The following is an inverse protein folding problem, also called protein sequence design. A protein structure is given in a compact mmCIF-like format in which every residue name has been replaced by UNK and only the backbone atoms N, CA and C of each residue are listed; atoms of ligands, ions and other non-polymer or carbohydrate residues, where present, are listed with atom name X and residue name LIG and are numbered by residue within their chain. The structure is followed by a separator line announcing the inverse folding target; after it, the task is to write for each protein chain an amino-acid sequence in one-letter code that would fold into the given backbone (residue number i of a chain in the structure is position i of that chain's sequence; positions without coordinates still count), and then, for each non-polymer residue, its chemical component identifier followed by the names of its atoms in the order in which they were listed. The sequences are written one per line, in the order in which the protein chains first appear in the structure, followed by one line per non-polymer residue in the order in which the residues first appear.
data_IF_972397276608
#
_entry.id   IF_972397276608
#
_cell.length_a   1.000
_cell.length_b   1.000
_cell.length_c   1.000
_cell.angle_alpha   90.00
_cell.angle_beta   90.00
_cell.angle_gamma   90.00
#
_symmetry.space_group_name_H-M   'P 1'
#
loop_
_entity.id
_entity.type
_entity.pdbx_description
1 polymer ?
#
# COMPACT_ATOMS: atom_id res chain seq x y z
N UNK A 1 0.27 -2.22 20.95
CA UNK A 1 -1.03 -2.26 20.41
C UNK A 1 -2.41 -2.93 20.97
N UNK A 2 -4.05 -2.57 21.22
CA UNK A 2 -4.83 -3.95 22.16
C UNK A 2 -4.61 -4.46 20.29
N UNK A 3 -5.33 -5.54 20.81
CA UNK A 3 -6.42 -6.52 19.73
C UNK A 3 -7.43 -5.49 19.45
N UNK A 4 -7.85 -5.60 17.90
CA UNK A 4 -9.08 -4.59 17.81
C UNK A 4 -9.90 -5.52 18.33
N UNK A 5 -10.52 -7.02 18.63
CA UNK A 5 -11.44 -7.33 19.67
C UNK A 5 -11.57 -7.04 21.12
N UNK A 6 -10.82 -6.25 22.06
CA UNK A 6 -10.74 -5.52 22.91
C UNK A 6 -10.87 -3.97 23.09
N UNK A 7 -10.94 -3.76 21.99
CA UNK A 7 -11.57 -1.98 21.15
C UNK A 7 -12.36 -2.36 20.46
N UNK A 8 -13.40 -3.44 20.62
CA UNK A 8 -15.09 -3.34 20.02
C UNK A 8 -15.68 -2.19 20.28
N UNK A 9 -16.03 -1.82 21.92
CA UNK A 9 -16.47 -0.89 22.09
C UNK A 9 -16.09 0.23 22.29
N UNK A 10 -15.19 0.89 22.09
CA UNK A 10 -14.52 2.37 21.31
C UNK A 10 -14.54 2.33 19.51
N UNK A 11 -14.59 1.17 19.00
CA UNK A 11 -15.08 1.23 17.26
C UNK A 11 -16.35 1.98 17.23
N UNK A 12 -17.47 1.04 18.32
CA UNK A 12 -18.78 1.22 18.43
C UNK A 12 -18.90 2.93 19.10
N UNK A 13 -18.53 3.18 19.84
CA UNK A 13 -18.81 4.60 19.95
C UNK A 13 -18.41 5.25 19.23
N UNK A 14 -16.96 5.38 18.28
CA UNK A 14 -16.65 5.73 16.94
C UNK A 14 -17.83 6.04 15.96
N UNK A 15 -18.03 4.78 15.86
CA UNK A 15 -19.21 4.75 14.66
C UNK A 15 -20.39 5.71 15.00
N UNK A 16 -21.28 5.57 15.93
CA UNK A 16 -21.88 6.24 16.53
C UNK A 16 -21.68 7.48 16.27
N UNK A 17 -20.81 8.66 16.94
CA UNK A 17 -20.90 9.47 17.58
C UNK A 17 -19.96 10.13 16.02
N UNK A 18 -19.64 9.95 15.09
CA UNK A 18 -19.21 10.88 14.01
C UNK A 18 -20.49 10.85 13.12
N UNK A 19 -19.96 12.23 12.45
CA UNK A 19 -20.64 12.40 11.53
C UNK A 19 -20.14 12.46 9.95
N UNK A 20 -19.03 12.32 9.61
CA UNK A 20 -18.12 12.11 8.47
C UNK A 20 -16.45 10.84 9.09
N UNK A 21 -17.68 9.70 8.46
CA UNK A 21 -16.22 8.55 9.44
C UNK A 21 -16.06 8.15 7.74
N UNK A 22 -14.61 7.82 7.81
CA UNK A 22 -13.59 6.84 7.08
C UNK A 22 -13.52 5.87 7.38
N UNK A 23 -13.87 4.58 6.52
CA UNK A 23 -12.88 3.49 6.80
C UNK A 23 -12.03 3.56 5.50
N UNK A 24 -10.57 2.93 6.33
CA UNK A 24 -9.17 2.80 5.52
C UNK A 24 -8.73 1.83 5.64
N UNK A 25 -8.60 1.19 4.73
CA UNK A 25 -8.13 -0.43 4.42
C UNK A 25 -6.48 -0.57 3.86
N UNK A 26 -5.57 -1.28 4.42
CA UNK A 26 -4.76 -2.07 3.36
C UNK A 26 -5.71 -3.32 2.73
N UNK A 27 -5.25 -3.79 1.86
CA UNK A 27 -5.38 -4.74 0.86
C UNK A 27 -5.21 -6.58 1.25
N UNK A 28 -3.67 -6.22 1.16
CA UNK A 28 -3.13 -7.56 1.16
C UNK A 28 -2.72 -8.29 3.24
N UNK A 29 -3.07 -9.54 3.10
CA UNK A 29 -3.69 -9.94 4.69
C UNK A 29 -4.34 -9.09 5.27
N UNK A 30 -5.59 -8.10 5.14
CA UNK A 30 -6.36 -7.22 5.58
C UNK A 30 -7.53 -7.66 5.13
N UNK A 31 -8.13 -7.03 3.60
CA UNK A 31 -9.14 -7.59 3.07
C UNK A 31 -9.24 -8.78 2.17
N UNK A 32 -8.12 -9.14 1.76
CA UNK A 32 -7.26 -9.89 0.87
C UNK A 32 -6.56 -10.89 1.32
N UNK A 33 -6.66 -12.27 1.62
CA UNK A 33 -5.75 -12.79 1.74
C UNK A 33 -4.28 -13.23 1.40
N UNK A 34 -3.47 -13.49 2.38
CA UNK A 34 -1.62 -13.95 1.85
C UNK A 34 -2.00 -14.89 1.33
N UNK A 35 -1.10 -15.02 -0.09
CA UNK A 35 -1.54 -15.81 -1.26
C UNK A 35 0.03 -15.99 -1.33
N UNK A 36 -0.03 -17.49 -1.77
CA UNK A 36 1.92 -17.30 -2.12
C UNK A 36 2.13 -16.64 -3.16
N UNK A 37 1.04 -16.24 -5.05
CA UNK A 37 1.64 -15.39 -5.70
C UNK A 37 0.53 -14.23 -5.75
N UNK A 38 1.55 -13.13 -6.00
CA UNK A 38 1.01 -12.09 -6.22
C UNK A 38 -0.47 -11.85 -7.10
N UNK A 39 -0.39 -12.05 -7.96
CA UNK A 39 -1.28 -12.14 -8.88
C UNK A 39 -2.54 -12.96 -8.18
N UNK A 40 -2.39 -14.38 -7.71
CA UNK A 40 -3.15 -14.92 -6.91
C UNK A 40 -4.37 -14.21 -5.69
N UNK A 41 -4.18 -13.05 -5.41
CA UNK A 41 -4.29 -12.24 -4.66
C UNK A 41 -6.03 -11.97 -5.00
N UNK A 42 -6.93 -12.03 -4.08
CA UNK A 42 -8.23 -11.50 -4.66
C UNK A 42 -9.05 -11.04 -3.39
N UNK A 43 -9.52 -9.98 -3.29
CA UNK A 43 -10.84 -9.75 -2.45
C UNK A 43 -12.08 -10.63 -2.78
N UNK A 44 -12.63 -11.22 -1.59
CA UNK A 44 -13.18 -12.30 -1.59
C UNK A 44 -14.85 -11.70 -2.15
N UNK A 45 -15.86 -12.44 -2.24
CA UNK A 45 -17.11 -12.13 -3.32
C UNK A 45 -17.63 -11.94 -1.57
N UNK A 46 -17.86 -11.94 -0.71
CA UNK A 46 -18.21 -11.26 0.64
C UNK A 46 -17.84 -10.04 1.19
N UNK A 47 -16.28 -9.69 1.15
CA UNK A 47 -15.73 -8.71 1.78
C UNK A 47 -16.60 -7.43 0.16
N UNK A 48 -16.22 -7.92 -0.91
CA UNK A 48 -16.77 -6.69 -1.70
C UNK A 48 -18.17 -6.40 -1.60
N UNK A 49 -18.76 -7.59 -1.29
CA UNK A 49 -20.04 -7.06 -0.69
C UNK A 49 -20.61 -6.26 0.81
N UNK A 50 -19.91 -6.28 1.42
CA UNK A 50 -19.44 -5.90 2.91
C UNK A 50 -19.03 -4.45 2.08
N UNK A 51 -17.97 -3.99 1.62
CA UNK A 51 -17.61 -2.94 1.61
C UNK A 51 -18.70 -1.85 0.50
N UNK A 52 -19.40 -2.79 -0.35
CA UNK A 52 -20.10 -2.16 -1.39
C UNK A 52 -21.61 -1.68 -0.23
N UNK A 53 -21.96 -2.43 0.43
CA UNK A 53 -22.84 -1.89 1.54
C UNK A 53 -22.31 -1.04 2.52
N UNK A 54 -20.99 -0.58 2.63
CA UNK A 54 -20.57 0.18 3.67
C UNK A 54 -20.40 1.91 3.13
N UNK A 55 -20.34 1.78 1.87
CA UNK A 55 -19.71 3.11 1.31
C UNK A 55 -21.31 3.92 1.39
N UNK A 56 -22.27 3.74 1.57
CA UNK A 56 -23.04 5.07 1.35
C UNK A 56 -23.22 5.21 2.88
N UNK A 57 -22.54 4.98 3.76
CA UNK A 57 -23.07 4.51 5.30
C UNK A 57 -21.49 5.57 5.68
N UNK A 58 -20.33 5.81 4.98
CA UNK A 58 -18.71 6.54 5.16
C UNK A 58 -19.02 7.81 4.67
N UNK A 59 -18.28 8.68 5.00
CA UNK A 59 -17.89 10.11 3.93
C UNK A 59 -16.76 9.11 3.28
N UNK A 60 -15.97 8.38 3.79
CA UNK A 60 -14.62 8.06 2.85
C UNK A 60 -14.66 6.45 2.76
N UNK A 61 -14.40 5.87 1.79
CA UNK A 61 -13.91 4.39 1.98
C UNK A 61 -12.78 4.17 0.92
N UNK A 62 -11.85 3.49 1.50
CA UNK A 62 -10.37 3.98 0.97
C UNK A 62 -9.35 2.51 1.06
N UNK A 63 -8.77 2.39 -0.21
CA UNK A 63 -8.25 1.04 0.33
C UNK A 63 -6.61 2.01 -0.31
N UNK A 64 -5.22 1.49 0.81
CA UNK A 64 -4.24 2.36 0.75
C UNK A 64 -3.07 0.94 0.57
N UNK A 65 -2.62 0.62 -0.34
CA UNK A 65 -1.81 -0.36 -0.66
C UNK A 65 -0.39 -0.45 -1.36
N UNK A 66 0.54 -1.07 -1.26
CA UNK A 66 1.76 -1.02 -2.20
C UNK A 66 1.54 -1.65 -3.52
N UNK A 67 0.58 -1.87 -3.86
CA UNK A 67 0.43 -2.32 -5.31
C UNK A 67 -0.34 -1.41 -5.82
N UNK A 68 0.27 -0.95 -7.25
CA UNK A 68 -0.25 -0.17 -8.22
C UNK A 68 -2.19 -0.28 -7.88
N UNK A 69 -2.12 0.99 -8.50
CA UNK A 69 -4.05 1.12 -8.98
C UNK A 69 -4.33 0.64 -9.65
N UNK A 70 -3.43 0.40 -11.01
CA UNK A 70 -4.03 -0.60 -11.91
C UNK A 70 -4.51 -2.01 -11.61
N UNK A 71 -3.17 -2.13 -10.55
CA UNK A 71 -3.32 -3.80 -9.54
C UNK A 71 -4.63 -4.20 -9.21
N UNK A 72 -5.15 -2.84 -8.12
CA UNK A 72 -5.85 -3.25 -7.02
C UNK A 72 -7.04 -2.92 -7.68
N UNK A 73 -7.77 -2.41 -9.03
CA UNK A 73 -8.18 -2.46 -9.69
C UNK A 73 -8.76 -3.54 -10.32
N UNK A 74 -7.92 -4.22 -10.44
CA UNK A 74 -8.23 -5.78 -10.73
C UNK A 74 -8.90 -6.71 -9.97
N UNK A 75 -8.70 -6.65 -8.51
CA UNK A 75 -8.98 -7.18 -7.58
C UNK A 75 -10.48 -6.59 -6.80
N UNK A 76 -10.25 -5.10 -7.08
CA UNK A 76 -11.54 -4.68 -5.97
C UNK A 76 -11.70 -3.35 -6.80
N UNK A 77 -12.75 -3.99 -7.89
CA UNK A 77 -12.66 -2.65 -8.70
C UNK A 77 -14.44 -2.12 -8.40
N UNK A 78 -14.87 -1.65 -7.37
CA UNK A 78 -16.00 -0.91 -6.55
C UNK A 78 -16.33 0.67 -6.78
N UNK A 79 -17.24 0.76 -7.51
CA UNK A 79 -17.62 2.57 -7.84
C UNK A 79 -17.65 3.06 -6.53
N UNK A 80 -17.26 4.39 -6.53
CA UNK A 80 -17.07 5.04 -5.18
C UNK A 80 -16.32 5.27 -4.22
N UNK A 81 -15.30 4.06 -4.19
CA UNK A 81 -14.26 3.49 -3.40
C UNK A 81 -12.67 4.71 -3.79
N UNK A 82 -12.09 5.03 -3.26
CA UNK A 82 -11.04 5.80 -3.46
C UNK A 82 -9.34 4.73 -2.80
N UNK A 83 -8.82 4.84 -4.10
CA UNK A 83 -7.58 3.94 -4.15
C UNK A 83 -6.36 4.69 -3.82
N UNK A 84 -5.54 4.51 -3.07
CA UNK A 84 -3.90 4.98 -2.99
C UNK A 84 -3.29 3.79 -3.40
N UNK A 85 -1.96 3.68 -4.10
CA UNK A 85 -1.36 2.75 -5.49
C UNK A 85 -0.37 3.28 -4.22
N UNK A 86 0.78 2.26 -4.87
CA UNK A 86 2.59 2.33 -4.22
C UNK A 86 3.09 3.02 -3.26
N UNK A 87 1.98 2.93 -1.92
CA UNK A 87 2.42 3.41 -0.52
C UNK A 87 2.19 4.99 -0.48
N UNK A 88 1.27 5.29 -1.57
CA UNK A 88 0.98 6.70 -1.36
C UNK A 88 1.29 7.61 -2.30
N UNK A 89 2.35 6.97 -3.22
CA UNK A 89 2.16 7.76 -4.65
C UNK A 89 2.04 7.62 -5.78
N UNK A 90 0.39 7.06 -5.90
CA UNK A 90 -0.48 7.18 -6.77
C UNK A 90 -2.18 6.95 -5.84
N UNK A 91 -2.29 8.23 -7.07
CA UNK A 91 -3.78 8.43 -5.98
C UNK A 91 -4.67 8.18 -7.41
N UNK A 92 -6.26 7.71 -7.06
CA UNK A 92 -7.58 7.69 -8.57
C UNK A 92 -8.75 8.45 -6.86
N UNK A 93 -8.89 9.81 -7.74
CA UNK A 93 -9.72 10.43 -7.46
C UNK A 93 -10.87 10.49 -8.69
N UNK A 94 -12.16 9.72 -8.79
CA UNK A 94 -12.22 9.93 -10.02
C UNK A 94 -12.05 9.09 -11.26
N UNK A 95 -11.58 9.63 -12.46
CA UNK A 95 -11.89 8.99 -13.49
C UNK A 95 -10.34 8.63 -13.48
N UNK A 96 -9.17 9.62 -13.40
CA UNK A 96 -7.69 9.71 -13.68
C UNK A 96 -6.60 9.00 -12.33
N UNK A 97 -5.61 8.66 -12.75
CA UNK A 97 -4.88 7.86 -12.30
C UNK A 97 -3.98 9.19 -11.99
N UNK A 98 -3.49 10.07 -10.77
CA UNK A 98 -2.61 10.65 -10.49
C UNK A 98 -1.63 10.25 -9.83
N UNK A 99 -0.80 10.71 -10.61
CA UNK A 99 1.33 10.00 -10.03
C UNK A 99 1.36 10.93 -9.04
N UNK A 100 1.95 11.42 -7.82
CA UNK A 100 2.75 12.52 -7.16
C UNK A 100 3.93 12.96 -8.38
N UNK A 101 3.61 14.41 -8.13
CA UNK A 101 4.58 14.98 -9.18
C UNK A 101 6.22 14.91 -9.23
N UNK A 102 6.48 14.64 -7.91
CA UNK A 102 7.76 14.57 -7.84
C UNK A 102 8.27 13.51 -8.21
N UNK A 103 7.39 12.01 -8.05
CA UNK A 103 7.90 10.68 -9.02
C UNK A 103 8.19 10.73 -10.37
N UNK A 104 7.65 11.25 -10.99
CA UNK A 104 7.62 11.41 -12.28
C UNK A 104 9.08 11.67 -12.83
N UNK A 105 9.67 12.93 -12.15
CA UNK A 105 11.11 13.31 -12.22
C UNK A 105 11.77 11.95 -11.85
N UNK A 106 11.34 11.03 -11.20
CA UNK A 106 12.77 10.09 -10.78
C UNK A 106 11.89 8.71 -11.95
N UNK A 107 11.39 8.78 -13.04
CA UNK A 107 10.56 7.89 -14.23
C UNK A 107 12.11 7.25 -14.69
N UNK A 108 12.66 8.02 -15.54
CA UNK A 108 14.32 7.87 -15.79
C UNK A 108 15.27 7.18 -15.26
N UNK A 109 15.55 7.47 -13.82
CA UNK A 109 16.13 6.56 -12.85
C UNK A 109 15.31 5.18 -12.57
N UNK A 110 14.28 4.93 -12.56
CA UNK A 110 13.39 3.93 -12.40
C UNK A 110 13.75 3.10 -12.99
N UNK A 111 13.51 3.79 -14.67
CA UNK A 111 13.84 3.01 -15.99
C UNK A 111 15.47 2.49 -16.43
N UNK A 112 16.46 3.06 -15.59
CA UNK A 112 18.22 2.72 -15.63
C UNK A 112 17.81 1.63 -14.79
N UNK A 113 17.17 1.25 -13.58
CA UNK A 113 17.41 1.01 -12.28
C UNK A 113 16.43 -0.85 -13.22
N UNK A 114 15.40 -0.64 -13.71
CA UNK A 114 14.68 -2.05 -14.19
C UNK A 114 15.63 -2.57 -14.96
N UNK A 115 16.11 -1.87 -15.96
CA UNK A 115 17.01 -2.51 -17.25
C UNK A 115 18.38 -3.27 -16.30
N UNK A 116 18.83 -2.57 -15.55
CA UNK A 116 19.64 -3.50 -14.46
C UNK A 116 19.57 -4.25 -13.84
N UNK A 117 18.07 -4.54 -13.03
CA UNK A 117 17.27 -5.66 -12.55
C UNK A 117 17.21 -6.53 -13.92
N UNK A 118 17.01 -6.64 -14.57
CA UNK A 118 16.63 -7.74 -15.36
C UNK A 118 17.71 -8.11 -16.11
N UNK A 119 18.48 -7.27 -15.88
CA UNK A 119 20.41 -8.08 -16.64
C UNK A 119 20.50 -9.11 -15.37
N UNK A 120 20.53 -8.80 -14.12
CA UNK A 120 20.51 -9.36 -12.97
C UNK A 120 19.43 -10.64 -12.69
N UNK A 121 18.08 -10.44 -13.29
CA UNK A 121 17.09 -11.68 -12.48
C UNK A 121 17.67 -13.07 -12.81
N UNK A 122 17.28 -13.79 -12.04
CA UNK A 122 17.51 -15.17 -12.04
C UNK A 122 16.35 -16.18 -11.66
N UNK A 123 16.47 -17.44 -12.36
CA UNK A 123 14.92 -17.94 -12.12
C UNK A 123 14.20 -18.28 -11.01
N UNK A 124 12.71 -17.90 -11.29
CA UNK A 124 12.13 -17.86 -9.70
C UNK A 124 11.58 -16.21 -9.24
N UNK A 125 12.95 -15.19 -10.11
CA UNK A 125 12.72 -13.63 -9.60
C UNK A 125 11.98 -13.36 -10.61
N UNK A 126 10.77 -12.28 -10.10
CA UNK A 126 10.05 -11.59 -10.68
C UNK A 126 10.53 -10.10 -10.60
N UNK A 127 11.17 -9.80 -11.83
CA UNK A 127 11.38 -7.62 -11.47
C UNK A 127 9.99 -7.27 -12.34
N UNK A 128 9.02 -6.62 -11.38
CA UNK A 128 7.39 -5.88 -11.43
C UNK A 128 7.52 -4.36 -11.40
N UNK A 129 7.79 -3.45 -12.82
CA UNK A 129 7.87 -1.84 -12.48
C UNK A 129 6.48 -1.60 -12.01
N UNK A 130 5.87 -1.07 -11.14
CA UNK A 130 4.49 -0.40 -11.13
C UNK A 130 4.28 1.43 -11.19
N UNK A 131 5.58 1.47 -12.26
CA UNK A 131 5.27 2.74 -12.77
C UNK A 131 5.63 4.03 -11.65
N UNK A 132 5.41 4.25 -10.25
CA UNK A 132 6.10 4.72 -9.52
C UNK A 132 7.15 3.90 -8.90
N UNK A 133 6.37 2.69 -8.34
CA UNK A 133 7.94 1.54 -8.25
C UNK A 133 8.45 0.60 -8.61
N UNK A 134 9.26 0.10 -8.36
CA UNK A 134 9.82 -1.32 -8.59
C UNK A 134 9.80 -2.01 -7.43
N UNK A 135 9.25 -3.53 -7.66
CA UNK A 135 9.44 -4.93 -7.02
C UNK A 135 10.30 -5.83 -7.26
N UNK A 136 11.23 -6.51 -7.12
CA UNK A 136 11.73 -7.68 -7.57
C UNK A 136 10.98 -9.01 -6.06
N UNK A 137 10.51 -9.70 -6.52
CA UNK A 137 10.02 -10.92 -5.71
C UNK A 137 10.51 -12.28 -5.79
N UNK A 138 11.25 -12.70 -5.04
CA UNK A 138 12.08 -13.91 -5.13
C UNK A 138 11.82 -14.94 -4.09
N UNK A 139 9.80 -15.33 -4.12
CA UNK A 139 9.56 -16.05 -3.04
C UNK A 139 9.80 -17.49 -4.20
N UNK A 140 9.70 -17.45 -5.18
CA UNK A 140 9.46 -18.57 -6.06
C UNK A 140 11.05 -19.02 -6.52
N UNK A 141 12.15 -18.37 -6.04
CA UNK A 141 12.71 -18.87 -6.18
C UNK A 141 13.30 -20.22 -5.82
N UNK A 142 14.22 -21.01 -6.49
CA UNK A 142 14.44 -22.41 -5.43
C UNK A 142 15.29 -22.47 -3.99
N UNK A 143 15.88 -21.20 -3.47
CA UNK A 143 16.19 -20.66 -2.42
C UNK A 143 16.13 -19.37 -2.14
N UNK A 144 15.37 -19.08 -1.63
CA UNK A 144 14.87 -17.68 -1.30
C UNK A 144 16.17 -17.31 -0.57
N UNK A 145 16.68 -17.45 0.70
CA UNK A 145 17.43 -17.80 1.87
C UNK A 145 18.60 -17.03 0.79
N UNK A 146 19.28 -17.69 -0.07
CA UNK A 146 21.15 -17.78 -0.90
C UNK A 146 20.15 -16.43 -1.64
N UNK A 147 19.11 -16.39 -2.02
CA UNK A 147 18.89 -15.60 -3.16
C UNK A 147 18.94 -14.00 -2.54
N UNK A 148 18.34 -14.08 -1.13
CA UNK A 148 18.45 -12.81 -0.55
C UNK A 148 19.63 -12.38 -0.18
N UNK A 149 20.89 -13.31 0.43
CA UNK A 149 22.09 -13.23 0.68
C UNK A 149 23.15 -12.57 -0.43
N UNK A 150 22.86 -13.27 -1.89
CA UNK A 150 23.78 -13.05 -3.04
C UNK A 150 22.97 -11.51 -3.50
N UNK A 151 21.59 -11.43 -3.67
CA UNK A 151 21.01 -10.56 -4.25
C UNK A 151 21.13 -8.98 -3.47
N UNK A 152 20.93 -9.30 -2.26
CA UNK A 152 20.75 -8.01 -1.36
C UNK A 152 21.49 -6.98 -2.12
N UNK A 153 23.50 -7.19 -1.83
CA UNK A 153 24.66 -5.89 -2.20
C UNK A 153 24.28 -5.60 -3.51
N UNK A 154 24.02 -6.57 -4.53
CA UNK A 154 23.46 -6.26 -6.23
C UNK A 154 21.96 -5.16 -6.26
N UNK A 155 21.00 -5.73 -5.46
CA UNK A 155 19.53 -4.32 -5.40
C UNK A 155 20.12 -3.13 -4.88
N UNK A 156 21.13 -2.96 -3.63
CA UNK A 156 21.66 -2.27 -2.81
C UNK A 156 22.52 -1.32 -3.77
N UNK A 157 23.62 -1.71 -4.22
CA UNK A 157 24.07 -1.03 -5.13
C UNK A 157 23.54 -0.07 -6.21
N UNK A 158 22.57 -1.21 -7.12
CA UNK A 158 22.00 -0.75 -8.34
C UNK A 158 20.84 0.76 -7.79
N UNK A 159 20.08 0.15 -6.70
CA UNK A 159 19.25 1.46 -5.87
C UNK A 159 19.85 2.64 -5.36
N UNK A 160 21.07 2.39 -5.04
CA UNK A 160 22.30 3.87 -4.82
C UNK A 160 22.93 4.34 -5.95
N UNK A 161 23.07 3.47 -7.19
CA UNK A 161 23.64 4.03 -8.27
C UNK A 161 22.49 4.82 -8.90
N UNK A 162 21.44 4.87 -8.98
CA UNK A 162 19.83 5.46 -9.73
C UNK A 162 19.35 6.22 -8.27
N UNK A 163 19.74 6.73 -7.43
CA UNK A 163 19.33 7.77 -6.22
C UNK A 163 18.41 6.97 -5.67
N UNK A 164 17.85 6.01 -5.20
CA UNK A 164 16.31 5.29 -5.23
C UNK A 164 17.17 5.16 -3.56
N UNK A 165 15.74 5.08 -2.77
CA UNK A 165 15.89 4.10 -1.61
C UNK A 165 15.12 2.60 -1.81
N UNK A 166 16.23 2.23 -1.10
CA UNK A 166 15.66 0.24 -0.60
C UNK A 166 14.65 -0.08 0.30
N UNK A 167 13.73 -0.37 0.11
CA UNK A 167 12.82 -1.27 1.27
C UNK A 167 12.48 -2.78 1.26
N UNK A 168 12.52 -3.13 1.88
CA UNK A 168 12.37 -4.83 2.24
C UNK A 168 11.40 -5.45 2.77
N UNK A 169 10.47 -5.85 1.94
CA UNK A 169 9.18 -6.71 2.53
C UNK A 169 9.06 -8.29 2.51
N UNK A 170 8.66 -8.75 2.76
CA UNK A 170 8.37 -10.61 3.00
C UNK A 170 8.67 -10.98 1.80
N UNK A 171 10.20 -11.46 1.60
CA UNK A 171 10.13 -11.85 0.16
C UNK A 171 10.01 -11.27 -0.93
N UNK A 172 10.54 -10.02 -0.71
CA UNK A 172 10.32 -8.35 -2.23
C UNK A 172 11.09 -7.83 -1.47
N UNK A 173 12.27 -7.23 -2.17
CA UNK A 173 12.95 -5.73 -2.33
C UNK A 173 11.81 -4.75 -2.96
N UNK A 174 11.54 -3.75 -2.78
CA UNK A 174 11.10 -2.30 -3.02
C UNK A 174 12.15 -1.50 -3.70
N UNK A 175 12.35 -0.35 -4.74
CA UNK A 175 12.78 0.38 -5.03
C UNK A 175 12.01 1.47 -5.20
N UNK A 176 12.24 3.04 -4.60
CA UNK A 176 11.11 3.65 -4.56
C UNK A 176 12.21 5.28 -4.72
N UNK A 177 11.39 5.84 -5.15
CA UNK A 177 11.72 7.28 -5.46
C UNK A 177 12.10 7.97 -3.78
N UNK A 178 13.08 8.37 -3.21
CA UNK A 178 13.57 8.93 -2.13
C UNK A 178 12.48 10.03 -1.55
N UNK A 179 11.19 10.37 -1.98
CA UNK A 179 9.97 10.67 -1.60
C UNK A 179 9.54 10.54 -0.14
N UNK A 180 9.40 11.34 0.58
CA UNK A 180 8.65 10.99 1.63
C UNK A 180 7.33 11.04 1.98
N UNK A 181 6.78 9.72 1.17
CA UNK A 181 5.22 9.24 1.00
C UNK A 181 5.37 7.74 1.67
N UNK A 182 4.45 7.71 2.39
CA UNK A 182 4.05 5.94 3.19
C UNK A 182 2.72 6.13 3.54
N UNK A 183 2.62 5.11 3.95
CA UNK A 183 0.47 5.08 4.31
C UNK A 183 0.10 5.90 5.07
N UNK A 184 0.87 6.58 6.02
CA UNK A 184 0.60 7.88 6.75
C UNK A 184 0.63 8.71 6.53
N UNK A 185 1.38 8.77 5.61
CA UNK A 185 0.84 10.37 5.15
C UNK A 185 -0.04 10.69 3.89
N UNK A 186 -0.31 9.36 3.60
CA UNK A 186 -1.72 9.18 2.64
C UNK A 186 -2.83 9.47 3.34
N UNK A 187 -3.08 8.66 4.73
CA UNK A 187 -4.13 8.69 5.78
C UNK A 187 -4.20 9.92 5.98
N UNK A 188 -3.34 10.74 6.29
CA UNK A 188 -3.47 12.38 7.17
C UNK A 188 -4.03 12.99 5.71
N UNK A 189 -3.73 13.00 4.80
CA UNK A 189 -3.81 13.24 3.56
C UNK A 189 -5.42 13.24 3.31
N UNK A 190 -5.63 12.03 3.11
CA UNK A 190 -6.96 11.40 3.25
C UNK A 190 -8.11 12.20 4.30
N UNK A 191 -7.71 12.15 5.66
CA UNK A 191 -8.46 12.74 6.62
C UNK A 191 -8.68 14.26 6.23
N UNK A 192 -7.87 14.60 6.14
CA UNK A 192 -7.80 16.05 5.17
C UNK A 192 -8.37 16.85 4.69
N UNK A 193 -8.32 15.58 3.32
CA UNK A 193 -8.59 15.98 1.92
C UNK A 193 -10.50 15.74 2.12
N UNK A 194 -10.97 14.96 2.95
CA UNK A 194 -12.50 14.45 3.03
C UNK A 194 -12.71 15.06 3.95
N UNK A 195 -12.09 15.57 4.96
CA UNK A 195 -13.00 16.52 6.20
C UNK A 195 -13.61 15.56 7.00
N UNK A 196 -12.88 14.14 7.29
CA UNK A 196 -13.17 13.25 8.60
C UNK A 196 -12.86 13.64 9.67
N UNK A 197 -13.93 13.58 10.93
CA UNK A 197 -13.94 14.02 11.75
C UNK A 197 -13.26 12.86 12.84
N UNK A 198 -13.63 11.24 12.29
CA UNK A 198 -13.30 10.13 12.41
C UNK A 198 -12.72 9.36 11.35
N UNK A 199 -11.35 8.93 11.90
CA UNK A 199 -11.24 7.36 10.69
C UNK A 199 -10.97 6.34 11.35
N UNK A 200 -11.07 4.58 10.53
CA UNK A 200 -10.69 4.10 11.70
C UNK A 200 -9.92 3.40 9.83
N UNK A 201 -8.34 2.94 10.79
CA UNK A 201 -7.81 2.35 9.53
C UNK A 201 -7.13 0.86 10.20
N UNK A 202 -7.04 0.23 9.15
CA UNK A 202 -7.26 -1.50 9.05
C UNK A 202 -6.00 -2.09 8.33
N UNK A 203 -4.64 -2.69 8.72
CA UNK A 203 -3.52 -3.16 8.43
C UNK A 203 -2.84 -4.14 8.99
N UNK A 204 -2.33 -5.23 8.29
CA UNK A 204 -1.46 -6.20 9.18
C UNK A 204 -0.22 -6.33 8.53
N UNK A 205 0.66 -5.23 8.12
CA UNK A 205 2.14 -5.23 7.82
C UNK A 205 3.29 -4.45 8.37
N UNK A 206 4.50 -4.65 8.51
CA UNK A 206 5.12 -3.80 8.70
C UNK A 206 4.82 -2.48 8.12
N UNK A 207 4.62 -2.24 7.08
CA UNK A 207 4.12 -0.91 5.91
C UNK A 207 2.91 -0.05 6.81
N UNK A 208 2.04 -0.58 7.71
CA UNK A 208 1.09 -0.31 8.02
C UNK A 208 1.36 0.53 9.22
N UNK A 209 2.35 0.32 9.83
CA UNK A 209 3.26 0.96 10.78
C UNK A 209 2.77 2.73 10.97
N UNK A 210 3.58 3.33 10.02
CA UNK A 210 3.59 4.58 9.90
C UNK A 210 1.97 5.43 9.73
N UNK A 211 1.16 3.98 9.23
CA UNK A 211 -0.27 4.91 8.77
C UNK A 211 -0.87 4.53 10.35
N UNK A 212 -0.68 3.58 11.20
CA UNK A 212 -0.70 3.06 12.99
C UNK A 212 -0.63 4.62 13.45
N UNK A 213 1.25 4.55 13.16
CA UNK A 213 1.67 5.63 14.27
C UNK A 213 0.75 7.19 14.00
N UNK A 214 0.14 7.54 12.38
CA UNK A 214 -0.24 8.71 12.23
C UNK A 214 -1.63 8.64 12.71
N UNK A 215 -2.23 7.97 12.87
CA UNK A 215 -3.45 7.53 13.37
C UNK A 215 -3.91 7.36 15.23
N UNK A 216 -2.91 7.05 15.87
CA UNK A 216 -2.28 7.32 17.17
C UNK A 216 -2.10 8.79 17.48
N UNK A 217 -1.27 9.58 16.97
CA UNK A 217 -1.40 10.84 16.77
C UNK A 217 -2.61 11.56 16.32
N UNK A 218 -3.33 11.71 15.86
CA UNK A 218 -4.40 12.17 15.65
C UNK A 218 -5.30 12.03 16.45
N UNK A 219 -5.91 11.15 16.76
CA UNK A 219 -6.30 10.74 17.89
C UNK A 219 -6.27 10.92 19.26
N UNK A 220 -5.15 11.56 20.00
CA UNK A 220 -4.74 12.48 20.77
C UNK A 220 -4.90 13.94 20.33
N UNK A 221 -4.96 13.76 19.04
CA UNK A 221 -5.75 15.66 18.57
C UNK A 221 -7.10 15.89 18.64
N UNK A 222 -7.53 14.64 18.74
CA UNK A 222 -9.15 14.53 18.63
C UNK A 222 -9.99 14.26 17.42
N UNK A 223 -9.17 13.41 16.84
CA UNK A 223 -9.64 13.15 15.31
C UNK A 223 -9.49 11.64 15.19
#
# INVERSE_FOLDING_TARGET
MNHWQSSTAEIEDTIINSVRLGLITDMDGTISPIVAKPDEARVTPRIHTLLEALLPHLALLAVVSGRSIADLRTRLDLPGLVYVGNHGLEWKQNAQIEIEPEVRSYRPALEAALEALYYQQKPGMLVEDKGATISVHYRQTSDPEDVYEKFYPVIEQITKQHGLRLYKGRMVFELRPPINTNKGTALERLINDYDLDSAIYMGDDTTDADALQIAQKLRHEGV
#
